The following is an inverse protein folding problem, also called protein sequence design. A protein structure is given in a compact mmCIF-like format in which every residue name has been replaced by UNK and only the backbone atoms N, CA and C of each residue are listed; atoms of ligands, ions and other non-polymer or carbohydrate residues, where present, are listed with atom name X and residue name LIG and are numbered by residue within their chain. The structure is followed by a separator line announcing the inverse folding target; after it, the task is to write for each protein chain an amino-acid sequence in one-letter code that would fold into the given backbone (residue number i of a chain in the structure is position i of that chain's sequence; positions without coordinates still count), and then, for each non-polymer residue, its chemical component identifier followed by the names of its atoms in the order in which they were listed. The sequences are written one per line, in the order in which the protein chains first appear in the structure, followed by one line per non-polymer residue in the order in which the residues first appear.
data_IF_416930390508
#
_entry.id   IF_416930390508
#
_cell.length_a   1.000
_cell.length_b   1.000
_cell.length_c   1.000
_cell.angle_alpha   90.00
_cell.angle_beta   90.00
_cell.angle_gamma   90.00
#
_symmetry.space_group_name_H-M   'P 1'
#
loop_
_entity.id
_entity.type
_entity.pdbx_description
1 polymer ?
#
# COMPACT_ATOMS: atom_id res chain seq x y z
N UNK A 1 -6.17 -70.98 10.92
CA UNK A 1 -5.80 -69.50 10.35
C UNK A 1 -5.51 -69.40 9.57
N UNK A 2 -6.92 -69.42 8.69
CA UNK A 2 -6.68 -69.23 7.40
C UNK A 2 -5.37 -68.82 6.27
N UNK A 3 -4.47 -69.49 5.85
CA UNK A 3 -3.53 -68.65 4.54
C UNK A 3 -4.30 -67.46 3.90
N UNK A 4 -4.72 -67.20 3.39
CA UNK A 4 -5.63 -66.47 2.94
C UNK A 4 -5.62 -65.26 3.66
N UNK A 5 -6.22 -65.43 4.88
CA UNK A 5 -6.50 -64.00 6.04
C UNK A 5 -4.91 -63.62 6.23
N UNK A 6 -4.60 -64.47 6.67
CA UNK A 6 -2.88 -64.18 6.77
C UNK A 6 -2.65 -63.22 5.75
N UNK A 7 -2.62 -63.32 4.34
CA UNK A 7 -2.26 -62.51 3.59
C UNK A 7 -2.79 -61.23 3.41
N UNK A 8 -3.96 -61.53 3.19
CA UNK A 8 -4.76 -59.58 3.72
C UNK A 8 -4.07 -59.26 4.37
N UNK A 9 -4.31 -59.57 5.79
CA UNK A 9 -3.52 -58.54 6.88
C UNK A 9 -2.14 -58.46 6.32
N UNK A 10 -1.50 -59.17 5.94
CA UNK A 10 -0.03 -58.59 5.60
C UNK A 10 -0.30 -57.32 4.29
N UNK A 11 -0.97 -57.86 3.28
CA UNK A 11 -1.09 -56.51 2.52
C UNK A 11 -1.90 -55.59 2.99
N UNK A 12 -2.41 -55.33 3.86
CA UNK A 12 -3.50 -53.87 4.46
C UNK A 12 -2.08 -53.67 5.58
N UNK A 13 -1.51 -54.14 6.08
CA UNK A 13 -0.31 -53.36 7.01
C UNK A 13 0.65 -52.66 6.05
N UNK A 14 1.22 -53.66 4.96
CA UNK A 14 2.02 -52.77 4.10
C UNK A 14 1.31 -51.65 3.29
N UNK A 15 0.26 -51.52 3.01
CA UNK A 15 0.02 -50.57 2.29
C UNK A 15 -0.63 -49.33 3.45
N UNK A 16 -0.66 -49.05 4.85
CA UNK A 16 -0.95 -48.47 5.14
C UNK A 16 0.19 -47.62 6.14
N UNK A 17 1.05 -48.87 6.44
CA UNK A 17 2.67 -48.42 6.83
C UNK A 17 3.32 -47.12 5.78
N UNK A 18 3.27 -47.80 4.04
CA UNK A 18 4.01 -47.24 3.23
C UNK A 18 2.66 -45.97 2.88
N UNK A 19 1.82 -45.71 3.60
CA UNK A 19 0.86 -44.55 3.17
C UNK A 19 1.54 -43.44 4.38
N UNK A 20 1.59 -43.84 5.71
CA UNK A 20 2.43 -42.84 6.63
C UNK A 20 3.15 -42.77 6.18
N UNK A 21 4.63 -43.16 6.20
CA UNK A 21 5.64 -42.61 5.39
C UNK A 21 5.52 -42.18 4.43
N UNK A 22 4.87 -41.52 3.57
CA UNK A 22 5.00 -41.10 2.50
C UNK A 22 3.82 -39.60 2.81
N UNK A 23 3.57 -39.62 4.28
CA UNK A 23 2.39 -38.13 4.55
C UNK A 23 3.45 -38.05 5.12
N UNK A 24 4.33 -38.57 6.43
CA UNK A 24 5.51 -38.05 7.13
C UNK A 24 6.52 -37.35 6.30
N UNK A 25 6.60 -37.61 5.38
CA UNK A 25 7.68 -37.14 3.78
C UNK A 25 7.22 -36.06 3.83
N UNK A 26 6.03 -36.12 3.29
CA UNK A 26 5.59 -35.09 2.72
C UNK A 26 5.08 -33.75 3.22
N UNK A 27 5.23 -33.56 5.18
CA UNK A 27 4.63 -32.62 5.85
C UNK A 27 6.13 -31.55 5.85
N UNK A 28 7.50 -31.89 5.82
CA UNK A 28 8.62 -31.26 5.50
C UNK A 28 8.78 -30.55 4.16
N UNK A 29 8.11 -31.23 3.30
CA UNK A 29 9.09 -30.29 2.40
C UNK A 29 7.77 -29.44 1.66
N UNK A 30 6.94 -29.30 1.68
CA UNK A 30 5.33 -28.46 1.40
C UNK A 30 4.84 -26.92 1.90
N UNK A 31 5.84 -26.48 3.13
CA UNK A 31 5.75 -25.24 3.84
C UNK A 31 6.76 -24.34 3.42
N UNK A 32 7.67 -25.15 2.67
CA UNK A 32 9.00 -24.29 2.76
C UNK A 32 9.47 -23.57 0.96
N UNK A 33 8.45 -24.16 0.44
CA UNK A 33 9.14 -24.28 -1.25
C UNK A 33 8.00 -23.80 -2.34
N UNK A 34 7.11 -22.90 -1.77
CA UNK A 34 6.08 -23.10 -2.78
C UNK A 34 6.24 -21.25 -2.75
N UNK A 35 7.19 -20.44 -2.59
CA UNK A 35 7.11 -19.09 -3.25
C UNK A 35 8.68 -19.05 -3.65
N UNK A 36 8.70 -19.44 -5.09
CA UNK A 36 9.74 -19.16 -5.97
C UNK A 36 8.81 -19.03 -7.64
N UNK A 37 9.22 -17.67 -7.49
CA UNK A 37 9.23 -16.96 -9.41
C UNK A 37 7.05 -16.91 -9.71
N UNK A 38 6.90 -15.96 -9.22
CA UNK A 38 6.31 -14.81 -9.68
C UNK A 38 7.38 -13.70 -9.96
N UNK A 39 7.77 -13.50 -10.89
CA UNK A 39 8.69 -11.79 -10.57
C UNK A 39 7.87 -10.86 -9.95
N UNK A 40 7.86 -10.84 -8.79
CA UNK A 40 6.84 -9.77 -7.81
C UNK A 40 8.02 -8.28 -8.19
N UNK A 41 7.99 -8.27 -9.36
CA UNK A 41 8.35 -6.79 -9.41
C UNK A 41 7.36 -5.96 -8.92
N UNK A 42 8.13 -4.74 -8.22
CA UNK A 42 7.16 -4.11 -7.56
C UNK A 42 6.70 -3.44 -8.85
N UNK A 43 5.18 -3.20 -9.19
CA UNK A 43 4.73 -2.56 -9.82
C UNK A 43 4.44 -0.20 -10.04
N UNK A 44 4.85 -0.23 -8.61
CA UNK A 44 4.95 1.66 -8.14
C UNK A 44 6.07 1.54 -9.29
N UNK A 45 6.05 2.75 -9.61
CA UNK A 45 6.84 3.72 -10.75
C UNK A 45 7.61 4.37 -9.22
N UNK A 46 9.57 4.13 -9.37
CA UNK A 46 10.02 4.74 -8.53
C UNK A 46 10.23 6.16 -9.55
N UNK A 47 10.24 7.08 -8.30
CA UNK A 47 10.96 8.47 -9.01
C UNK A 47 12.10 8.49 -8.59
N UNK A 48 12.97 9.02 -9.30
CA UNK A 48 14.23 9.57 -9.06
C UNK A 48 14.64 10.70 -8.37
N UNK A 49 14.91 11.27 -7.02
CA UNK A 49 15.16 12.61 -6.42
C UNK A 49 16.29 12.58 -5.68
N UNK A 50 16.57 13.17 -5.83
CA UNK A 50 17.92 13.59 -4.55
C UNK A 50 17.49 14.06 -3.32
N UNK A 51 18.06 14.03 -2.05
CA UNK A 51 17.53 14.22 -0.67
C UNK A 51 16.64 15.16 -0.81
N UNK A 52 17.36 16.56 -1.21
CA UNK A 52 16.59 17.81 -0.57
C UNK A 52 15.06 17.73 -1.70
N UNK A 53 15.17 17.33 -2.73
CA UNK A 53 14.09 16.77 -3.99
C UNK A 53 12.97 16.38 -2.87
N UNK A 54 13.53 15.12 -2.65
CA UNK A 54 12.50 13.83 -1.64
C UNK A 54 12.28 14.37 -0.81
N UNK A 55 13.08 15.18 0.09
CA UNK A 55 12.44 15.65 1.54
C UNK A 55 11.44 16.84 1.26
N UNK A 56 11.48 17.53 -0.17
CA UNK A 56 10.34 18.85 -0.44
C UNK A 56 8.83 17.90 -0.83
N UNK A 57 8.93 16.71 -1.56
CA UNK A 57 7.96 15.85 -1.79
C UNK A 57 7.20 15.18 -0.48
N UNK A 58 8.08 14.86 0.11
CA UNK A 58 7.28 14.34 1.96
C UNK A 58 6.60 15.33 2.40
N UNK A 59 7.33 16.22 2.35
CA UNK A 59 6.58 17.88 2.79
C UNK A 59 5.55 18.16 2.65
N UNK A 60 5.44 18.29 1.50
CA UNK A 60 4.09 18.72 1.02
C UNK A 60 2.94 17.57 1.31
N UNK A 61 3.32 15.49 0.85
CA UNK A 61 2.36 15.11 1.54
C UNK A 61 1.92 15.23 2.96
N UNK A 62 2.93 15.89 4.01
CA UNK A 62 2.73 15.77 5.72
C UNK A 62 1.65 17.58 5.41
N UNK A 63 1.76 18.24 4.64
CA UNK A 63 1.07 19.38 4.49
C UNK A 63 -0.36 19.07 4.11
N UNK A 64 -0.50 18.13 3.40
CA UNK A 64 -2.28 17.68 3.05
C UNK A 64 -2.88 16.91 4.37
N UNK A 65 -2.09 16.24 5.03
CA UNK A 65 -2.27 15.24 6.40
C UNK A 65 -2.79 16.62 7.42
N UNK A 66 -1.65 17.52 7.37
CA UNK A 66 -1.65 18.56 8.53
C UNK A 66 -3.15 19.38 8.00
N UNK A 67 -3.61 20.20 6.60
CA UNK A 67 -4.62 20.32 6.28
C UNK A 67 -5.95 19.50 6.54
N UNK A 68 -5.69 18.32 6.29
CA UNK A 68 -6.98 17.16 6.69
C UNK A 68 -7.47 17.36 8.10
N UNK A 69 -6.50 17.02 9.08
CA UNK A 69 -6.75 16.68 10.77
C UNK A 69 -6.99 18.28 10.69
N UNK A 70 -6.33 19.65 10.19
CA UNK A 70 -7.13 20.85 10.97
C UNK A 70 -8.79 21.39 10.26
N UNK A 71 -8.93 20.85 9.47
CA UNK A 71 -9.86 20.22 8.78
C UNK A 71 -10.70 19.89 9.71
N UNK A 72 -10.55 18.71 9.90
CA UNK A 72 -11.33 17.50 11.01
C UNK A 72 -11.71 18.60 12.21
N UNK A 73 -10.49 18.91 12.95
CA UNK A 73 -10.82 19.61 14.39
C UNK A 73 -11.39 20.83 13.82
N UNK A 74 -11.44 21.80 12.91
CA UNK A 74 -12.35 23.07 12.78
C UNK A 74 -13.55 22.50 12.84
N UNK A 75 -14.21 21.76 12.07
CA UNK A 75 -15.71 21.17 11.90
C UNK A 75 -16.10 20.46 13.32
N UNK A 76 -15.42 19.60 14.00
CA UNK A 76 -15.77 19.24 14.99
C UNK A 76 -16.07 20.71 15.92
N UNK A 77 -15.55 21.73 15.88
CA UNK A 77 -15.56 22.97 16.99
C UNK A 77 -16.61 23.85 16.10
N UNK A 78 -17.51 23.51 14.83
CA UNK A 78 -18.21 24.53 14.09
C UNK A 78 -17.90 25.53 13.90
N UNK A 79 -16.23 25.73 13.29
CA UNK A 79 -15.16 26.30 13.14
C UNK A 79 -15.02 27.21 11.23
N UNK A 80 -16.04 27.22 10.88
CA UNK A 80 -16.09 27.45 9.51
C UNK A 80 -15.07 28.48 8.79
N UNK A 81 -14.49 29.40 9.81
CA UNK A 81 -13.56 30.11 8.82
C UNK A 81 -12.13 29.36 9.37
N UNK A 82 -12.09 28.68 10.03
CA UNK A 82 -10.83 27.63 10.46
C UNK A 82 -10.62 26.46 9.33
N UNK A 83 -11.94 26.11 8.45
CA UNK A 83 -12.29 25.27 7.80
C UNK A 83 -11.64 25.92 6.73
N UNK A 84 -11.90 27.11 6.03
CA UNK A 84 -11.56 27.78 4.87
C UNK A 84 -9.57 28.45 4.86
N UNK A 85 -9.52 28.59 5.95
CA UNK A 85 -7.85 28.80 6.23
C UNK A 85 -7.30 27.47 6.52
N UNK A 86 -7.04 26.44 6.75
CA UNK A 86 -6.88 25.20 6.86
C UNK A 86 -6.81 24.38 5.47
N UNK A 87 -8.04 24.69 4.32
CA UNK A 87 -8.04 24.24 3.21
C UNK A 87 -7.72 24.70 2.22
N UNK A 88 -7.15 26.54 2.21
CA UNK A 88 -6.19 27.00 1.40
C UNK A 88 -5.28 26.94 1.81
N UNK A 89 -4.39 26.51 2.48
CA UNK A 89 -3.01 25.76 3.04
C UNK A 89 -2.49 25.18 1.95
N UNK A 90 -3.79 24.13 1.49
CA UNK A 90 -3.62 23.22 0.85
C UNK A 90 -3.71 23.05 -0.46
N UNK A 91 -4.35 24.28 -1.11
CA UNK A 91 -4.80 24.60 -2.56
C UNK A 91 -3.81 25.07 -3.54
N UNK A 92 -4.42 25.21 -4.34
CA UNK A 92 -2.96 25.45 -5.97
C UNK A 92 -2.04 26.60 -5.54
N UNK A 93 -2.59 27.56 -4.71
CA UNK A 93 -1.22 28.52 -4.04
C UNK A 93 -0.23 28.08 -3.58
N UNK A 94 -0.08 26.18 -2.56
CA UNK A 94 0.84 25.68 -2.43
C UNK A 94 2.09 25.36 -3.40
N UNK A 95 2.02 25.11 -4.80
CA UNK A 95 2.73 24.43 -5.67
C UNK A 95 3.47 25.42 -6.04
N UNK A 96 3.76 26.59 -5.78
CA UNK A 96 4.38 27.34 -6.00
C UNK A 96 6.01 27.21 -4.98
N UNK A 97 5.90 26.68 -4.11
CA UNK A 97 6.74 26.30 -2.93
C UNK A 97 8.00 24.91 -3.35
N UNK A 98 7.06 24.26 -4.60
CA UNK A 98 8.08 23.08 -5.54
C UNK A 98 8.79 23.57 -6.81
N UNK A 99 10.06 23.37 -6.71
CA UNK A 99 10.94 23.86 -7.73
C UNK A 99 10.43 23.14 -9.20
N UNK A 100 10.42 24.11 -10.18
CA UNK A 100 10.31 23.29 -11.77
C UNK A 100 11.15 22.29 -11.65
N UNK A 101 12.16 22.57 -11.03
CA UNK A 101 13.38 20.73 -11.91
C UNK A 101 12.80 19.89 -10.85
N UNK A 102 12.07 19.96 -9.72
CA UNK A 102 11.60 19.13 -8.78
C UNK A 102 10.34 18.42 -9.87
N UNK A 103 9.66 19.39 -10.38
CA UNK A 103 8.06 19.09 -10.52
C UNK A 103 8.61 18.38 -12.21
N UNK A 104 9.60 18.59 -12.40
CA UNK A 104 9.96 17.58 -13.79
C UNK A 104 10.54 16.36 -14.41
N UNK A 105 11.07 16.33 -12.62
CA UNK A 105 11.26 14.70 -12.18
C UNK A 105 10.09 13.93 -12.17
N UNK A 106 8.58 14.32 -11.64
CA UNK A 106 7.40 14.03 -11.45
C UNK A 106 6.81 13.16 -12.18
N UNK A 107 6.41 11.58 -12.61
CA UNK A 107 5.60 11.40 -13.52
C UNK A 107 4.31 11.90 -13.51
N UNK A 108 3.54 12.11 -15.35
CA UNK A 108 2.60 12.79 -15.50
C UNK A 108 1.60 12.49 -14.45
N UNK A 109 0.88 10.93 -14.39
CA UNK A 109 0.24 10.56 -13.19
C UNK A 109 -0.02 11.25 -12.06
N UNK A 110 1.38 11.25 -11.18
CA UNK A 110 1.80 11.93 -10.31
C UNK A 110 1.39 13.40 -10.27
N UNK A 111 1.74 14.51 -11.16
CA UNK A 111 1.27 15.21 -11.59
C UNK A 111 -0.28 15.83 -11.49
N UNK A 112 -0.90 14.81 -12.44
CA UNK A 112 -2.33 15.22 -11.88
C UNK A 112 -3.17 14.64 -10.88
N UNK A 113 -2.71 13.67 -10.44
CA UNK A 113 -2.64 13.95 -8.87
C UNK A 113 -3.09 14.76 -7.90
N UNK A 114 -1.74 15.13 -7.97
CA UNK A 114 -1.02 16.53 -7.10
C UNK A 114 -2.32 17.70 -7.88
N UNK A 115 -2.13 17.97 -9.25
CA UNK A 115 -3.19 19.42 -9.52
C UNK A 115 -4.50 18.87 -8.86
N UNK A 116 -5.35 17.61 -9.22
CA UNK A 116 -6.56 17.42 -8.77
C UNK A 116 -7.10 17.73 -7.15
N UNK A 117 -5.59 17.10 -6.85
CA UNK A 117 -5.62 17.28 -5.01
C UNK A 117 -5.88 18.70 -4.61
N UNK A 118 -4.84 19.73 -4.75
CA UNK A 118 -4.67 21.27 -4.96
C UNK A 118 -5.93 21.68 -5.09
N UNK A 119 -6.78 21.73 -6.36
CA UNK A 119 -8.20 22.10 -6.92
C UNK A 119 -9.19 21.72 -6.03
N UNK A 120 -9.17 20.35 -5.24
CA UNK A 120 -10.09 19.79 -4.49
C UNK A 120 -9.96 20.50 -3.01
N UNK A 121 -8.78 21.41 -2.90
CA UNK A 121 -8.38 21.60 -1.32
C UNK A 121 -9.20 23.48 -1.82
N UNK A 122 -9.09 23.71 -3.00
CA UNK A 122 -9.33 25.14 -3.40
C UNK A 122 -11.09 24.76 -3.06
N UNK A 123 -11.63 23.73 -4.22
CA UNK A 123 -13.14 23.99 -4.05
C UNK A 123 -13.62 23.72 -2.23
N UNK A 124 -13.22 22.84 -1.72
CA UNK A 124 -13.56 22.50 -0.16
C UNK A 124 -13.57 24.10 0.71
N UNK A 125 -12.71 24.77 0.31
CA UNK A 125 -12.50 26.29 1.12
C UNK A 125 -13.30 27.13 0.36
N UNK A 126 -13.36 27.03 -0.72
CA UNK A 126 -14.96 27.70 -1.52
C UNK A 126 -16.26 27.28 -1.02
N UNK A 127 -16.39 26.00 -0.68
CA UNK A 127 -17.82 25.52 -0.40
C UNK A 127 -18.07 25.71 1.04
N UNK A 128 -17.13 25.84 1.46
CA UNK A 128 -16.92 26.72 3.13
C UNK A 128 -17.05 28.16 3.15
N UNK A 129 -16.79 28.80 2.56
CA UNK A 129 -17.20 29.98 2.84
C UNK A 129 -17.92 31.05 2.77
#
# INVERSE_FOLDING_TARGET
MNRVFLAIIIVISLTVGIGISKYLLQTDSSIHSKQQNSSNTDPRKAIKLNNIEQNMVLEEMRGFLNSTQKIVAALAADDMAAVVAAAKQSGRASQEQMPAETRDKLPKGFKKLGFDTHTKFDQLAMDAD
#
